data_IF_747636998265
#
_entry.id   IF_747636998265
#
_cell.length_a   1.000
_cell.length_b   1.000
_cell.length_c   1.000
_cell.angle_alpha   90.00
_cell.angle_beta   90.00
_cell.angle_gamma   90.00
#
_symmetry.space_group_name_H-M   'P 1'
#
loop_
_entity.id
_entity.type
_entity.pdbx_description
1 polymer ?
#
# COMPACT_ATOMS: atom_id res chain seq x y z
N UNK A 1 -63.13 2.08 -71.11
CA UNK A 1 -61.47 2.74 -71.44
C UNK A 1 -60.21 2.62 -70.21
N UNK A 2 -59.57 2.51 -70.76
CA UNK A 2 -57.97 2.15 -70.40
C UNK A 2 -57.61 3.79 -69.30
N UNK A 3 -57.29 3.13 -68.14
CA UNK A 3 -55.99 3.51 -67.87
C UNK A 3 -55.09 3.11 -66.58
N UNK A 4 -54.14 1.89 -66.83
CA UNK A 4 -52.99 1.87 -65.61
C UNK A 4 -52.49 3.19 -64.97
N UNK A 5 -52.31 2.74 -63.65
CA UNK A 5 -50.63 3.63 -62.66
C UNK A 5 -50.83 3.03 -61.17
N UNK A 6 -50.26 1.91 -60.90
CA UNK A 6 -48.34 2.07 -60.84
C UNK A 6 -47.90 2.59 -59.42
N UNK A 7 -47.16 1.61 -58.75
CA UNK A 7 -46.28 2.21 -57.56
C UNK A 7 -47.06 2.07 -56.09
N UNK A 8 -46.43 1.65 -55.04
CA UNK A 8 -44.77 1.62 -54.74
C UNK A 8 -44.63 0.67 -53.64
N UNK A 9 -43.38 -0.85 -54.19
CA UNK A 9 -43.56 -1.24 -52.76
C UNK A 9 -42.46 -0.76 -52.26
N UNK A 10 -42.58 -0.75 -50.75
CA UNK A 10 -41.66 -0.23 -49.99
C UNK A 10 -41.28 -1.31 -48.17
N UNK A 11 -40.28 -2.36 -48.85
CA UNK A 11 -39.88 -3.29 -47.36
C UNK A 11 -39.29 -2.58 -46.72
N UNK A 12 -39.34 -2.06 -45.69
CA UNK A 12 -38.40 -1.82 -44.47
C UNK A 12 -38.11 -2.77 -43.48
N UNK A 13 -36.73 -3.38 -43.73
CA UNK A 13 -36.53 -4.56 -43.41
C UNK A 13 -36.00 -4.08 -41.56
N UNK A 14 -36.54 -4.55 -40.83
CA UNK A 14 -36.44 -4.01 -39.08
C UNK A 14 -35.23 -5.03 -39.11
N UNK A 15 -34.05 -4.50 -38.78
CA UNK A 15 -32.86 -5.35 -38.34
C UNK A 15 -33.26 -5.51 -36.68
N UNK A 16 -34.02 -6.29 -35.95
CA UNK A 16 -33.85 -6.52 -34.53
C UNK A 16 -32.78 -6.69 -34.03
N UNK A 17 -31.65 -5.91 -33.90
CA UNK A 17 -30.26 -5.74 -32.76
C UNK A 17 -30.87 -6.52 -31.65
N UNK A 18 -30.44 -7.99 -31.55
CA UNK A 18 -30.68 -9.06 -30.36
C UNK A 18 -29.33 -7.86 -29.49
N UNK A 19 -29.42 -7.00 -28.51
CA UNK A 19 -28.79 -6.76 -27.77
C UNK A 19 -28.77 -8.15 -26.59
N UNK A 20 -27.48 -8.92 -26.61
CA UNK A 20 -27.16 -9.97 -25.60
C UNK A 20 -26.16 -8.93 -24.76
N UNK A 21 -27.29 -8.48 -23.17
CA UNK A 21 -27.07 -8.24 -22.43
C UNK A 21 -25.64 -9.24 -21.74
N UNK A 22 -24.05 -8.83 -21.67
CA UNK A 22 -23.53 -9.05 -21.01
C UNK A 22 -23.22 -8.85 -19.52
N UNK A 23 -23.92 -9.72 -19.14
CA UNK A 23 -23.84 -9.08 -17.31
C UNK A 23 -22.27 -9.67 -17.23
N UNK A 24 -21.75 -8.41 -17.57
CA UNK A 24 -20.55 -8.47 -16.50
C UNK A 24 -20.46 -8.21 -15.02
N UNK A 25 -20.52 -9.34 -14.48
CA UNK A 25 -20.98 -10.06 -13.06
C UNK A 25 -19.44 -9.35 -12.66
N UNK A 26 -20.16 -7.81 -11.63
CA UNK A 26 -18.88 -7.49 -10.71
C UNK A 26 -18.33 -8.62 -9.67
N UNK A 27 -17.21 -9.25 -10.48
CA UNK A 27 -16.17 -9.99 -9.56
C UNK A 27 -16.41 -8.95 -8.43
N UNK A 28 -17.12 -9.24 -7.63
CA UNK A 28 -16.69 -9.20 -6.08
C UNK A 28 -15.65 -9.58 -5.83
N UNK A 29 -14.14 -8.91 -5.60
CA UNK A 29 -12.74 -9.46 -5.29
C UNK A 29 -13.08 -9.96 -4.05
N UNK A 30 -13.05 -11.55 -4.07
CA UNK A 30 -13.10 -12.43 -3.00
C UNK A 30 -12.09 -11.92 -2.37
N UNK A 31 -12.54 -11.49 -1.27
CA UNK A 31 -11.40 -11.05 -0.07
C UNK A 31 -10.54 -12.19 -0.06
N UNK A 32 -9.27 -12.28 -0.35
CA UNK A 32 -8.26 -13.47 -0.42
C UNK A 32 -8.14 -14.42 0.98
N UNK A 33 -8.77 -15.58 0.99
CA UNK A 33 -8.77 -16.07 2.20
C UNK A 33 -7.19 -16.23 2.87
N UNK A 34 -6.77 -15.91 4.05
CA UNK A 34 -5.57 -16.45 4.18
C UNK A 34 -5.36 -17.74 4.05
N UNK A 35 -3.74 -17.73 3.94
CA UNK A 35 -3.34 -19.38 3.21
C UNK A 35 -3.00 -19.66 4.27
N UNK A 36 -3.71 -21.14 4.26
CA UNK A 36 -3.39 -21.84 6.05
C UNK A 36 -1.97 -22.55 6.08
N UNK A 37 -0.78 -21.58 5.97
CA UNK A 37 0.88 -21.91 5.71
C UNK A 37 1.25 -20.00 6.20
N UNK A 38 0.97 -20.09 7.85
CA UNK A 38 1.99 -19.16 8.24
C UNK A 38 1.61 -17.39 8.40
N UNK A 39 0.17 -17.06 8.14
CA UNK A 39 -0.15 -16.21 8.92
C UNK A 39 0.52 -14.97 7.71
N UNK A 40 0.72 -15.37 6.05
CA UNK A 40 0.70 -14.45 5.26
C UNK A 40 -0.83 -14.52 4.74
N UNK A 41 -0.99 -12.79 4.37
CA UNK A 41 -1.99 -12.55 3.46
C UNK A 41 -1.52 -11.93 1.98
N UNK A 42 -2.27 -12.23 1.15
CA UNK A 42 -2.20 -11.35 0.06
C UNK A 42 -2.96 -9.67 0.29
N UNK A 43 -2.57 -8.63 0.07
CA UNK A 43 -3.47 -7.74 -0.33
C UNK A 43 -3.83 -6.83 -1.78
N UNK A 44 -2.89 -7.33 -2.43
CA UNK A 44 -3.28 -7.36 -3.98
C UNK A 44 -1.78 -7.61 -4.75
N UNK A 45 -1.92 -7.83 -5.97
CA UNK A 45 -1.23 -8.71 -6.63
C UNK A 45 0.17 -8.71 -6.69
N UNK A 46 0.85 -7.67 -5.81
CA UNK A 46 2.49 -7.60 -5.57
C UNK A 46 2.54 -7.26 -4.29
N UNK A 47 1.46 -7.11 -3.47
CA UNK A 47 1.14 -7.05 -1.75
C UNK A 47 0.60 -8.10 -0.94
N UNK A 48 1.70 -8.55 -0.54
CA UNK A 48 1.45 -9.06 0.48
C UNK A 48 2.03 -8.76 1.82
N UNK A 49 1.48 -9.22 3.33
CA UNK A 49 1.57 -9.43 5.00
C UNK A 49 1.70 -10.53 5.51
N UNK A 50 2.94 -10.40 6.25
CA UNK A 50 3.30 -11.43 7.36
C UNK A 50 2.21 -10.81 8.48
N UNK A 51 1.51 -11.78 8.83
CA UNK A 51 0.59 -11.06 10.44
C UNK A 51 1.34 -12.02 11.50
N UNK A 52 2.52 -12.39 10.83
CA UNK A 52 2.97 -12.78 12.45
C UNK A 52 4.48 -11.59 12.56
N UNK A 53 4.71 -12.21 14.09
CA UNK A 53 6.16 -11.67 13.91
C UNK A 53 7.29 -12.18 13.76
N UNK A 54 8.28 -11.55 14.28
CA UNK A 54 9.63 -11.96 13.63
C UNK A 54 9.85 -13.40 14.70
N UNK A 55 9.69 -13.62 15.73
CA UNK A 55 9.65 -14.81 16.76
C UNK A 55 8.77 -15.78 16.25
N UNK A 56 7.91 -15.87 15.44
CA UNK A 56 6.66 -16.79 14.99
C UNK A 56 5.34 -16.09 15.70
N UNK A 57 5.25 -15.49 16.93
CA UNK A 57 4.23 -14.94 17.43
C UNK A 57 3.32 -14.34 16.23
N UNK A 58 1.81 -14.18 16.96
CA UNK A 58 0.35 -13.67 16.63
C UNK A 58 0.56 -12.49 17.00
N UNK A 59 0.92 -11.33 15.43
CA UNK A 59 0.45 -10.22 15.94
C UNK A 59 -0.64 -9.72 16.58
N UNK A 60 -0.97 -9.01 17.32
CA UNK A 60 -2.40 -8.49 18.05
C UNK A 60 -2.95 -7.84 16.39
N UNK A 61 -4.39 -8.25 16.87
CA UNK A 61 -5.12 -7.20 15.77
C UNK A 61 -5.48 -5.77 15.53
N UNK A 62 -4.40 -5.35 16.38
CA UNK A 62 -4.53 -3.93 16.18
C UNK A 62 -2.81 -3.70 14.87
N UNK A 63 -2.29 -4.30 15.13
CA UNK A 63 -0.57 -4.57 14.51
C UNK A 63 -1.03 -5.57 12.90
N UNK A 64 -2.01 -6.70 13.51
CA UNK A 64 -2.33 -6.94 12.28
C UNK A 64 -3.03 -5.79 10.91
N UNK A 65 -4.36 -5.24 11.72
CA UNK A 65 -4.81 -4.53 10.62
C UNK A 65 -4.12 -3.24 10.76
N UNK A 66 -3.27 -2.38 10.99
CA UNK A 66 -1.91 -1.87 10.35
C UNK A 66 -1.35 -2.48 9.25
N UNK A 67 -0.88 -3.36 9.16
CA UNK A 67 -0.15 -4.17 8.09
C UNK A 67 -0.65 -4.09 7.02
N UNK A 68 -2.23 -4.83 7.04
CA UNK A 68 -3.01 -5.04 6.07
C UNK A 68 -3.17 -3.20 5.46
N UNK A 69 -3.65 -2.53 6.05
CA UNK A 69 -3.62 -1.14 5.88
C UNK A 69 -2.54 -0.25 5.37
N UNK A 70 -1.91 -0.83 5.50
CA UNK A 70 -0.47 -0.36 4.88
C UNK A 70 -0.15 -0.55 3.54
N UNK A 71 -0.54 -2.03 3.59
CA UNK A 71 -0.32 -2.63 2.11
C UNK A 71 -1.29 -2.09 1.14
N UNK A 72 -2.62 -2.10 1.46
CA UNK A 72 -3.67 -1.96 1.05
C UNK A 72 -3.65 0.10 0.39
N UNK A 73 -2.51 0.55 1.49
CA UNK A 73 -2.15 2.24 0.93
C UNK A 73 -0.91 2.04 -0.68
N UNK A 74 -0.08 0.97 -0.09
CA UNK A 74 0.88 0.58 -1.29
C UNK A 74 0.21 0.17 -2.18
N UNK A 75 -0.56 -0.65 -2.33
CA UNK A 75 -1.40 -1.04 -3.82
C UNK A 75 -1.95 0.44 -4.58
N UNK A 76 -2.27 1.16 -3.63
CA UNK A 76 -2.56 2.67 -4.56
C UNK A 76 -1.54 3.59 -4.83
N UNK A 77 -0.54 3.59 -4.48
CA UNK A 77 0.61 4.57 -4.27
C UNK A 77 2.14 4.05 -4.68
N UNK A 78 2.24 2.88 -5.33
CA UNK A 78 3.33 2.00 -5.31
C UNK A 78 4.40 2.24 -5.95
N UNK A 79 4.59 3.24 -6.75
CA UNK A 79 5.59 4.42 -7.73
C UNK A 79 5.90 5.52 -6.61
N UNK A 80 5.66 5.30 -5.42
CA UNK A 80 6.14 6.69 -4.41
C UNK A 80 6.93 6.21 -3.05
N UNK A 81 8.65 6.40 -3.21
CA UNK A 81 9.70 6.07 -2.21
C UNK A 81 9.56 7.37 -1.11
N UNK A 82 8.97 8.23 -1.06
CA UNK A 82 8.91 8.96 -0.04
C UNK A 82 7.54 10.08 -0.14
N UNK A 83 6.50 10.13 1.13
CA UNK A 83 5.69 11.09 0.90
C UNK A 83 5.03 11.64 1.83
N UNK A 84 4.11 12.35 2.28
CA UNK A 84 3.03 12.77 2.64
C UNK A 84 1.75 12.47 2.06
N UNK A 85 0.08 11.42 3.29
CA UNK A 85 -0.88 11.49 2.30
C UNK A 85 -2.12 12.01 3.13
N UNK A 86 -2.91 12.75 3.14
CA UNK A 86 -4.05 13.01 4.06
C UNK A 86 -5.37 11.73 3.52
N UNK A 87 -5.98 11.53 4.35
CA UNK A 87 -6.79 10.41 4.31
C UNK A 87 -8.15 11.69 4.67
N UNK A 88 -8.66 11.50 3.38
CA UNK A 88 -10.43 12.19 3.86
C UNK A 88 -10.87 13.57 3.10
N UNK A 89 -10.54 13.89 2.24
CA UNK A 89 -11.48 15.00 1.59
C UNK A 89 -11.95 14.47 -0.58
N UNK A 90 -13.27 14.20 0.31
CA UNK A 90 -14.06 13.85 -0.74
C UNK A 90 -14.16 15.05 -1.86
N UNK A 91 -13.64 14.81 -3.02
CA UNK A 91 -13.74 15.10 -4.50
C UNK A 91 -13.86 16.83 -4.52
N UNK A 92 -12.36 17.32 -5.06
CA UNK A 92 -12.80 17.97 -6.76
C UNK A 92 -11.36 18.00 -7.23
N UNK A 93 -11.29 17.59 -8.64
CA UNK A 93 -10.21 18.47 -9.25
C UNK A 93 -9.17 18.85 -8.92
N UNK A 94 -7.63 18.24 -9.39
CA UNK A 94 -6.30 19.18 -10.06
C UNK A 94 -5.01 19.48 -8.28
N UNK A 95 -4.66 18.46 -8.37
CA UNK A 95 -3.23 18.83 -8.15
C UNK A 95 -2.49 17.33 -8.16
N UNK A 96 -2.01 16.79 -9.02
CA UNK A 96 -0.16 16.55 -9.47
C UNK A 96 0.62 17.74 -9.15
N UNK A 97 1.05 18.11 -8.11
CA UNK A 97 1.65 19.11 -7.55
C UNK A 97 2.30 18.97 -5.99
N UNK A 98 3.96 18.88 -6.11
CA UNK A 98 4.97 18.70 -4.91
C UNK A 98 3.95 18.39 -3.83
N UNK A 99 4.51 16.90 -3.11
CA UNK A 99 4.69 17.25 -1.50
C UNK A 99 5.10 18.64 -0.79
N UNK A 100 4.12 19.48 -0.38
CA UNK A 100 4.69 20.42 0.05
C UNK A 100 5.17 20.63 1.35
N UNK A 101 6.45 20.05 1.63
CA UNK A 101 7.32 20.31 2.53
C UNK A 101 7.42 21.53 2.98
N UNK A 102 5.86 21.80 4.14
CA UNK A 102 6.04 23.16 4.79
C UNK A 102 7.25 22.62 5.89
N UNK A 103 7.72 23.47 6.53
CA UNK A 103 9.26 23.30 7.35
C UNK A 103 8.58 22.99 8.60
N UNK A 104 7.43 22.51 8.81
CA UNK A 104 6.96 22.14 9.88
C UNK A 104 6.53 20.61 9.66
N UNK A 105 6.77 19.87 8.47
CA UNK A 105 6.18 18.66 8.23
C UNK A 105 6.98 17.69 8.86
N UNK A 106 6.86 16.62 9.80
CA UNK A 106 7.60 15.39 10.39
C UNK A 106 8.67 14.81 9.30
N UNK A 107 9.52 14.63 9.74
CA UNK A 107 10.85 14.25 8.98
C UNK A 107 10.46 12.62 9.74
N UNK A 108 10.01 11.70 8.72
CA UNK A 108 9.96 10.01 8.65
C UNK A 108 11.47 9.90 7.97
N UNK A 109 12.10 8.51 8.62
CA UNK A 109 12.88 7.74 8.24
C UNK A 109 13.09 6.67 8.39
N UNK A 110 13.38 5.67 7.44
CA UNK A 110 13.62 4.43 7.45
C UNK A 110 15.28 4.23 6.91
N UNK A 111 15.77 3.80 8.00
CA UNK A 111 17.12 3.25 8.13
C UNK A 111 17.53 2.00 7.87
N UNK A 112 18.66 1.52 7.06
CA UNK A 112 18.51 0.61 6.78
C UNK A 112 20.50 0.28 6.03
N UNK A 113 21.37 -0.28 7.12
CA UNK A 113 22.46 -0.96 6.98
C UNK A 113 22.82 -1.64 6.68
N UNK A 114 23.52 -1.85 5.43
CA UNK A 114 23.87 -3.63 4.73
C UNK A 114 25.45 -3.40 4.61
N UNK A 115 25.72 -4.48 5.67
CA UNK A 115 27.40 -4.69 5.44
C UNK A 115 27.73 -6.23 5.40
N UNK A 116 28.71 -6.45 5.15
CA UNK A 116 29.16 -8.13 4.98
C UNK A 116 28.77 -8.98 5.98
N UNK A 117 27.41 -9.76 6.07
CA UNK A 117 26.98 -10.31 7.28
C UNK A 117 26.49 -9.89 8.37
N UNK A 118 25.74 -8.54 7.97
CA UNK A 118 24.88 -7.60 9.05
C UNK A 118 24.31 -6.94 7.67
N UNK A 119 22.74 -7.18 8.11
CA UNK A 119 21.49 -5.95 8.08
C UNK A 119 21.38 -5.36 9.08
N UNK A 120 20.85 -4.23 9.28
CA UNK A 120 20.31 -3.46 10.23
C UNK A 120 19.85 -2.76 10.00
N UNK A 121 18.65 -2.73 10.61
CA UNK A 121 17.37 -1.33 10.54
C UNK A 121 16.60 -0.74 11.50
N UNK A 122 16.03 0.32 11.43
CA UNK A 122 14.96 0.75 12.44
C UNK A 122 14.35 1.87 11.62
N UNK A 123 13.21 2.41 12.24
CA UNK A 123 12.49 3.78 11.70
C UNK A 123 12.54 4.79 12.49
N UNK A 124 13.06 6.10 12.31
CA UNK A 124 12.54 7.48 13.51
C UNK A 124 11.78 8.40 12.57
N UNK A 125 11.31 9.04 13.65
CA UNK A 125 10.49 10.10 13.01
C UNK A 125 10.65 11.33 13.94
N UNK A 126 11.39 12.99 13.65
CA UNK A 126 10.87 13.92 14.12
C UNK A 126 9.74 14.82 13.91
N UNK A 127 9.15 15.35 14.62
CA UNK A 127 8.14 16.38 15.01
C UNK A 127 7.85 17.54 15.92
N UNK A 128 7.29 18.64 15.39
CA UNK A 128 7.01 19.63 16.46
C UNK A 128 5.94 19.39 17.21
N UNK A 129 5.20 18.51 16.45
CA UNK A 129 3.74 18.49 17.35
C UNK A 129 3.42 17.45 18.68
N UNK A 130 2.82 18.17 19.01
CA UNK A 130 2.55 17.13 20.46
C UNK A 130 1.32 16.30 20.35
N UNK A 131 0.39 16.48 18.96
CA UNK A 131 -0.34 15.55 18.66
C UNK A 131 0.37 13.85 19.29
N UNK A 132 -0.94 12.58 19.33
CA UNK A 132 -0.33 11.51 19.17
C UNK A 132 0.08 11.16 18.12
N UNK A 133 0.92 10.28 17.55
CA UNK A 133 1.30 9.69 16.53
C UNK A 133 1.94 8.68 16.85
N UNK A 134 1.91 7.16 15.71
CA UNK A 134 2.38 6.14 15.95
C UNK A 134 3.23 5.98 14.11
N UNK A 135 4.65 5.56 14.95
CA UNK A 135 5.49 5.32 14.01
C UNK A 135 6.16 3.59 13.95
N UNK A 136 5.34 3.14 12.84
CA UNK A 136 5.78 1.53 12.27
C UNK A 136 7.13 1.82 11.69
N UNK A 137 7.81 0.28 11.49
CA UNK A 137 8.99 -0.22 10.59
C UNK A 137 8.02 -1.60 10.13
N UNK A 138 8.57 -1.39 8.50
CA UNK A 138 8.51 -2.75 7.98
C UNK A 138 9.54 -3.08 7.00
N UNK A 139 9.78 -4.71 6.81
CA UNK A 139 10.97 -4.62 5.84
C UNK A 139 9.92 -6.00 5.11
N UNK A 140 10.75 -6.28 3.99
CA UNK A 140 10.59 -7.23 3.22
C UNK A 140 11.38 -7.67 2.80
N UNK A 141 12.48 -9.23 1.74
CA UNK A 141 13.59 -9.56 1.32
C UNK A 141 12.95 -10.09 0.10
N UNK A 142 13.63 -9.98 -0.95
CA UNK A 142 13.26 -10.14 -2.04
C UNK A 142 12.08 -10.33 -2.72
N UNK A 143 11.40 -9.48 -2.71
CA UNK A 143 10.09 -8.71 -2.36
C UNK A 143 9.02 -9.77 -2.16
N UNK A 144 9.10 -10.54 -1.26
CA UNK A 144 8.42 -11.01 -0.17
C UNK A 144 7.21 -10.33 0.40
N UNK A 145 6.80 -10.98 1.53
CA UNK A 145 5.51 -10.36 2.43
C UNK A 145 6.20 -9.51 3.56
N UNK A 146 6.04 -8.31 3.55
CA UNK A 146 5.85 -7.36 4.28
C UNK A 146 5.42 -7.93 5.68
N UNK A 147 6.79 -7.39 7.04
CA UNK A 147 6.53 -8.16 7.94
C UNK A 147 7.31 -6.86 8.74
N UNK A 148 6.52 -6.70 10.20
CA UNK A 148 6.72 -5.35 11.13
C UNK A 148 8.28 -5.78 11.85
N UNK A 149 8.77 -4.77 11.59
CA UNK A 149 9.89 -4.67 12.33
C UNK A 149 10.12 -4.16 13.80
N UNK A 150 8.47 -3.64 14.27
CA UNK A 150 8.57 -3.02 15.53
C UNK A 150 8.00 -1.38 15.33
N UNK A 151 7.00 -1.04 16.65
CA UNK A 151 6.49 0.43 16.38
C UNK A 151 6.62 1.33 17.89
N UNK A 152 6.48 2.68 17.61
CA UNK A 152 6.63 3.59 18.33
C UNK A 152 5.71 4.50 19.02
N UNK A 153 4.45 4.56 19.95
CA UNK A 153 3.80 5.27 19.35
C UNK A 153 3.25 6.72 21.35
N UNK A 154 2.90 7.50 21.01
CA UNK A 154 3.26 8.93 21.66
C UNK A 154 3.11 9.94 21.22
N UNK A 155 3.01 11.43 22.37
CA UNK A 155 3.05 12.85 21.60
C UNK A 155 4.37 13.32 22.17
N UNK A 156 5.64 12.45 21.81
CA UNK A 156 6.92 12.91 22.09
C UNK A 156 7.38 13.93 20.65
N UNK A 157 8.36 15.07 20.54
CA UNK A 157 8.84 15.36 19.34
C UNK A 157 9.65 14.56 18.46
N UNK A 158 10.06 12.99 19.08
CA UNK A 158 11.02 12.47 18.63
C UNK A 158 10.34 10.75 18.69
N UNK A 159 10.18 9.98 17.79
CA UNK A 159 9.95 8.27 17.59
C UNK A 159 10.97 8.48 17.29
N UNK A 160 11.17 6.73 17.72
CA UNK A 160 12.08 5.95 17.28
C UNK A 160 11.88 4.13 17.41
N UNK A 161 11.79 3.09 16.43
CA UNK A 161 11.53 1.53 17.04
C UNK A 161 12.44 1.54 17.60
N UNK A 162 12.50 0.57 17.79
CA UNK A 162 13.52 -0.62 17.70
C UNK A 162 14.98 -1.15 16.83
N UNK A 163 16.24 -1.20 16.98
CA UNK A 163 16.87 -1.34 16.04
C UNK A 163 17.07 -2.90 15.85
N UNK A 164 16.99 -3.24 14.93
CA UNK A 164 16.51 -4.60 14.64
C UNK A 164 18.17 -5.38 13.84
N UNK A 165 18.40 -6.56 14.19
CA UNK A 165 19.66 -6.55 13.16
C UNK A 165 19.70 -8.51 12.71
N UNK A 166 20.10 -8.72 11.95
CA UNK A 166 20.50 -10.33 11.06
C UNK A 166 21.20 -10.41 10.33
N UNK A 167 22.25 -11.48 10.33
CA UNK A 167 23.29 -11.73 9.04
C UNK A 167 22.36 -12.33 7.65
N UNK A 168 22.03 -11.38 7.58
CA UNK A 168 21.25 -11.74 6.05
C UNK A 168 22.99 -12.88 4.68
N UNK A 169 21.64 -13.21 4.30
CA UNK A 169 21.94 -14.53 3.06
C UNK A 169 22.75 -13.18 2.03
N UNK A 170 23.70 -13.54 1.15
CA UNK A 170 24.28 -12.56 0.15
C UNK A 170 23.62 -12.50 -0.85
N UNK A 171 23.73 -11.18 -1.60
CA UNK A 171 22.71 -10.88 -2.40
C UNK A 171 21.22 -10.87 -3.00
N UNK A 172 20.71 -10.66 -1.67
CA UNK A 172 19.09 -10.94 -1.29
C UNK A 172 18.98 -8.83 -1.28
N UNK A 173 17.64 -8.90 -2.06
CA UNK A 173 17.17 -7.45 -1.93
C UNK A 173 16.26 -7.71 -0.44
N UNK A 174 16.45 -5.98 0.24
CA UNK A 174 16.15 -5.67 1.14
C UNK A 174 15.45 -4.38 1.52
N UNK A 175 14.60 -4.42 1.84
CA UNK A 175 13.44 -2.74 1.93
C UNK A 175 13.14 -2.31 3.20
N UNK A 176 13.21 -1.68 3.33
CA UNK A 176 12.91 -1.16 5.12
C UNK A 176 11.65 0.31 4.50
N UNK A 177 10.93 0.09 5.17
CA UNK A 177 9.48 1.23 5.15
C UNK A 177 9.25 1.98 6.70
N UNK A 178 9.74 3.05 7.08
CA UNK A 178 9.28 3.88 7.86
C UNK A 178 8.26 4.61 7.78
N UNK A 179 6.85 4.16 8.79
CA UNK A 179 5.03 4.67 8.26
C UNK A 179 5.04 5.38 9.50
N UNK A 180 4.24 6.45 9.50
CA UNK A 180 4.11 7.63 10.03
C UNK A 180 3.03 7.78 10.25
N UNK A 181 1.95 7.52 11.23
CA UNK A 181 0.90 7.85 11.28
C UNK A 181 0.06 9.59 12.27
N UNK A 182 -0.33 10.29 11.98
CA UNK A 182 -1.08 11.44 12.68
C UNK A 182 -2.51 12.31 12.48
N UNK A 183 -2.70 11.51 13.11
CA UNK A 183 -3.93 11.76 12.57
C UNK A 183 -4.87 11.40 11.94
N UNK A 184 -5.12 11.93 10.70
CA UNK A 184 -5.30 11.67 9.37
C UNK A 184 -4.45 11.71 7.93
N UNK A 185 -2.96 11.99 8.82
CA UNK A 185 -2.44 12.62 7.54
C UNK A 185 -0.77 11.39 7.97
N UNK A 186 -1.01 10.50 6.85
CA UNK A 186 0.43 9.28 7.10
C UNK A 186 1.73 9.79 6.08
N UNK A 187 2.80 9.52 6.55
CA UNK A 187 3.96 10.11 6.19
C UNK A 187 4.71 8.84 6.11
N UNK A 188 5.78 8.94 5.05
CA UNK A 188 6.69 7.58 4.76
C UNK A 188 7.67 7.71 3.86
N UNK A 189 8.87 6.92 4.56
CA UNK A 189 10.05 6.94 3.69
C UNK A 189 10.55 5.48 3.44
N UNK A 190 11.21 5.25 2.53
CA UNK A 190 11.74 3.85 1.91
C UNK A 190 13.10 3.67 1.78
N UNK A 191 14.14 3.20 2.57
CA UNK A 191 15.52 2.29 2.36
C UNK A 191 15.73 1.20 1.49
N UNK A 192 16.23 1.07 0.36
CA UNK A 192 16.23 -0.18 0.30
C UNK A 192 17.82 -0.38 -0.31
N UNK A 193 18.59 -1.77 -0.70
CA UNK A 193 19.54 -2.03 -0.96
C UNK A 193 20.28 -3.74 -1.37
N UNK A 194 21.27 -4.24 -1.41
CA UNK A 194 21.56 -5.59 -1.38
C UNK A 194 22.66 -5.83 -0.45
N UNK A 195 22.05 -7.14 -0.06
CA UNK A 195 23.24 -7.67 1.36
C UNK A 195 24.47 -8.15 0.13
N UNK A 196 25.77 -8.14 1.41
CA UNK A 196 26.69 -7.97 0.66
C UNK A 196 27.64 -9.16 1.29
#
# INVERSE_FOLDING_TARGET
>A
MKKSISALVGTAFAAAMIFAGAQTASATDAVPAPSAAGGIVSVCADESVNLNAIDGSVLSTDEQQQLIDHAAFRCVHGDLSHGAMQTGTTSTLQQSKAATLASSSPTVTAHLTLTVGLARWLATAQHASSVHKKLTCEYRVDYGAWTSCGEAAGTQTYLSTRTNTICPPRGEHWEVEAFLREGRVDYFDTASGISK
#
